data_IF_710767499460
#
_entry.id   IF_710767499460
#
_cell.length_a   1.000
_cell.length_b   1.000
_cell.length_c   1.000
_cell.angle_alpha   90.00
_cell.angle_beta   90.00
_cell.angle_gamma   90.00
#
_symmetry.space_group_name_H-M   'P 1'
#
loop_
_entity.id
_entity.type
_entity.pdbx_description
1 polymer ?
#
# COMPACT_ATOMS: atom_id res chain seq x y z
N UNK A 1 3.67 24.92 -1.59
CA UNK A 1 4.43 23.71 -1.97
C UNK A 1 5.44 24.30 -2.54
N UNK A 2 6.63 23.34 -1.98
CA UNK A 2 8.38 24.04 -2.12
C UNK A 2 8.26 25.27 -1.16
N UNK A 3 7.92 26.42 -1.53
CA UNK A 3 7.60 27.18 -0.17
C UNK A 3 7.43 27.58 0.80
N UNK A 4 6.18 26.42 1.08
CA UNK A 4 5.75 26.42 2.76
C UNK A 4 6.09 25.02 3.45
N UNK A 5 6.56 24.15 2.35
CA UNK A 5 6.78 22.90 2.98
C UNK A 5 5.51 22.08 3.30
N UNK A 6 4.22 22.64 2.71
CA UNK A 6 3.13 21.69 3.48
C UNK A 6 2.64 20.63 2.34
N UNK A 7 2.43 19.69 3.06
CA UNK A 7 1.33 18.52 2.21
C UNK A 7 0.07 19.21 1.17
N UNK A 8 0.79 18.39 0.06
CA UNK A 8 -0.31 18.66 -0.82
C UNK A 8 -0.67 17.72 -1.80
N UNK A 9 -1.41 17.33 -2.66
CA UNK A 9 -2.31 16.94 -3.57
C UNK A 9 -2.18 17.47 -4.85
N UNK A 10 -2.60 16.18 -6.19
CA UNK A 10 -2.59 16.52 -7.44
C UNK A 10 -3.12 15.59 -7.98
N UNK A 11 -3.69 15.63 -9.51
CA UNK A 11 -3.81 14.73 -9.78
C UNK A 11 -3.16 13.12 -10.21
N UNK A 12 -3.37 12.19 -9.76
CA UNK A 12 -2.78 11.00 -9.85
C UNK A 12 -2.50 10.91 -11.35
N UNK A 13 -1.20 10.29 -11.79
CA UNK A 13 -0.52 10.12 -13.38
C UNK A 13 -1.69 8.65 -13.76
N UNK A 14 -2.37 7.77 -12.60
CA UNK A 14 -2.52 6.53 -12.59
C UNK A 14 -3.52 6.43 -13.98
N UNK A 15 -3.47 5.68 -14.74
CA UNK A 15 -4.48 4.55 -16.07
C UNK A 15 -4.85 3.29 -15.55
N UNK A 16 -6.01 3.23 -16.47
CA UNK A 16 -6.72 1.88 -16.39
C UNK A 16 -5.61 0.76 -16.77
N UNK A 17 -5.03 -0.24 -15.65
CA UNK A 17 -4.20 -0.96 -16.81
C UNK A 17 -3.03 -1.04 -15.81
N UNK A 18 -2.37 0.54 -14.96
CA UNK A 18 -1.76 0.66 -14.20
C UNK A 18 -1.65 -0.23 -13.29
N UNK A 19 -0.58 -0.74 -12.16
CA UNK A 19 -0.82 -1.98 -10.80
C UNK A 19 0.53 -1.53 -10.21
N UNK A 20 0.48 -1.61 -8.86
CA UNK A 20 1.48 -2.04 -8.33
C UNK A 20 1.27 -3.67 -7.71
N UNK A 21 2.65 -4.58 -7.97
CA UNK A 21 2.39 -5.86 -7.27
C UNK A 21 3.53 -5.99 -6.45
N UNK A 22 3.07 -6.95 -5.09
CA UNK A 22 3.86 -7.01 -3.80
C UNK A 22 3.77 -7.99 -3.26
N UNK A 23 4.96 -8.64 -2.86
CA UNK A 23 5.18 -10.19 -2.38
C UNK A 23 4.89 -9.67 -0.86
N UNK A 24 4.33 -10.56 -0.74
CA UNK A 24 3.64 -10.93 0.83
C UNK A 24 4.86 -12.03 1.80
N UNK A 25 5.31 -11.12 2.33
CA UNK A 25 6.99 -11.84 3.15
C UNK A 25 6.09 -12.52 4.26
N UNK A 26 5.27 -12.17 4.97
CA UNK A 26 4.15 -12.80 5.68
C UNK A 26 2.76 -13.01 5.57
N UNK A 27 2.38 -13.74 6.26
CA UNK A 27 0.73 -14.25 6.01
C UNK A 27 0.23 -12.77 6.45
N UNK A 28 -0.65 -11.99 5.36
CA UNK A 28 -0.97 -10.96 5.41
C UNK A 28 -2.81 -10.73 5.43
N UNK A 29 -3.62 -10.35 6.33
CA UNK A 29 -5.06 -9.90 6.58
C UNK A 29 -4.94 -8.24 5.64
N UNK A 30 -5.06 -8.13 4.19
CA UNK A 30 -5.54 -6.93 3.34
C UNK A 30 -6.70 -6.32 3.90
N UNK A 31 -6.01 -4.90 3.89
CA UNK A 31 -7.67 -4.13 3.56
C UNK A 31 -7.48 -3.02 2.27
N UNK A 32 -7.94 -2.84 1.75
CA UNK A 32 -7.95 -1.61 0.88
C UNK A 32 -9.23 -1.02 0.46
N UNK A 33 -8.97 0.31 0.31
CA UNK A 33 -9.95 1.37 0.66
C UNK A 33 -10.45 2.01 -0.79
N UNK A 34 -11.28 2.29 -2.17
CA UNK A 34 -11.55 2.81 -2.99
C UNK A 34 -11.51 4.62 -2.37
N UNK A 35 -10.64 5.22 -2.65
CA UNK A 35 -10.48 6.36 -1.56
C UNK A 35 -12.07 7.58 -2.46
N UNK A 36 -12.42 7.95 -1.92
CA UNK A 36 -13.92 9.12 -2.33
C UNK A 36 -13.73 10.88 -3.13
N UNK A 37 -11.97 10.55 -2.55
CA UNK A 37 -11.01 11.71 -4.06
C UNK A 37 -11.29 11.10 -5.31
N UNK A 38 -11.15 10.14 -5.39
CA UNK A 38 -11.17 9.59 -6.89
C UNK A 38 -9.46 9.68 -7.52
N UNK A 39 -9.01 10.12 -8.38
CA UNK A 39 -7.74 10.49 -8.47
C UNK A 39 -6.78 11.67 -7.88
N UNK A 40 -7.73 12.16 -6.78
CA UNK A 40 -7.02 13.66 -6.12
C UNK A 40 -7.07 14.60 -6.86
N UNK A 41 -7.40 14.98 -8.37
CA UNK A 41 -7.54 16.09 -9.00
C UNK A 41 -7.95 16.79 -8.58
N UNK A 42 -9.49 17.16 -7.81
CA UNK A 42 -9.74 18.23 -7.31
C UNK A 42 -9.77 18.66 -5.44
N UNK A 43 -10.29 18.27 -4.74
CA UNK A 43 -9.87 18.70 -3.48
C UNK A 43 -10.71 17.37 -2.35
N UNK A 44 -9.10 16.87 -1.09
CA UNK A 44 -9.67 16.18 -0.35
C UNK A 44 -10.81 15.71 0.12
N UNK A 45 -11.37 14.60 -0.19
CA UNK A 45 -12.70 13.94 0.22
C UNK A 45 -13.69 14.68 -0.32
N UNK A 46 -13.81 14.48 -1.24
CA UNK A 46 -14.85 15.20 -1.97
C UNK A 46 -16.15 14.24 -2.58
N UNK A 47 -17.38 14.62 -2.47
CA UNK A 47 -18.69 13.51 -2.75
C UNK A 47 -19.23 14.11 -4.49
N UNK A 48 -18.20 15.14 -5.11
CA UNK A 48 -17.88 15.42 -6.40
C UNK A 48 -17.00 14.61 -7.13
N UNK A 49 -16.14 13.84 -6.50
CA UNK A 49 -14.97 13.08 -7.41
C UNK A 49 -15.51 12.24 -7.94
N UNK A 50 -15.10 11.76 -9.39
CA UNK A 50 -15.35 10.79 -10.13
C UNK A 50 -14.51 9.59 -10.04
N UNK A 51 -15.13 8.35 -9.03
CA UNK A 51 -14.58 7.51 -8.45
C UNK A 51 -14.82 5.98 -9.22
N UNK A 52 -13.94 5.11 -8.84
CA UNK A 52 -13.76 3.80 -10.01
C UNK A 52 -13.45 2.82 -9.04
N UNK A 53 -13.62 1.74 -9.39
CA UNK A 53 -13.77 0.13 -8.56
C UNK A 53 -11.58 0.24 -8.10
N UNK A 54 -11.48 -0.56 -7.35
CA UNK A 54 -9.86 -0.83 -7.54
C UNK A 54 -10.19 -2.10 -7.71
N UNK A 55 -8.70 -3.20 -8.26
CA UNK A 55 -8.81 -4.70 -8.37
C UNK A 55 -7.97 -5.18 -7.12
N UNK A 56 -8.10 -6.27 -6.44
CA UNK A 56 -7.00 -6.96 -5.77
C UNK A 56 -6.64 -8.14 -6.67
N UNK A 57 -5.63 -8.86 -6.98
CA UNK A 57 -5.89 -9.92 -7.83
C UNK A 57 -4.56 -11.05 -6.62
N UNK A 58 -4.96 -12.20 -6.01
CA UNK A 58 -4.09 -12.76 -5.62
C UNK A 58 -3.58 -13.72 -6.08
N UNK A 59 -1.73 -14.03 -6.77
CA UNK A 59 -1.39 -14.79 -6.91
C UNK A 59 -0.11 -15.97 -6.03
N UNK A 60 -0.46 -17.24 -6.86
CA UNK A 60 0.75 -17.74 -5.79
C UNK A 60 2.13 -18.40 -6.51
N UNK A 61 2.87 -18.21 -6.15
CA UNK A 61 4.04 -18.82 -7.13
C UNK A 61 3.87 -20.31 -7.50
N UNK A 62 4.85 -20.81 -8.19
CA UNK A 62 4.60 -21.97 -8.75
C UNK A 62 5.21 -22.87 -7.61
N UNK A 63 5.41 -24.27 -7.08
CA UNK A 63 5.82 -24.75 -6.45
C UNK A 63 7.49 -25.39 -6.46
N UNK A 64 7.96 -24.46 -5.31
CA UNK A 64 9.53 -24.55 -5.25
C UNK A 64 9.95 -23.27 -5.86
N UNK A 65 9.61 -21.98 -5.73
CA UNK A 65 10.20 -21.08 -6.88
C UNK A 65 10.88 -20.37 -5.80
N UNK A 66 10.28 -20.41 -4.22
CA UNK A 66 10.77 -19.55 -3.49
C UNK A 66 11.47 -20.60 -2.39
N UNK A 67 12.30 -22.09 -2.58
CA UNK A 67 12.78 -23.11 -1.75
C UNK A 67 14.36 -22.79 -0.69
N UNK A 68 14.28 -21.75 -1.11
CA UNK A 68 15.52 -20.94 -0.08
C UNK A 68 15.03 -19.42 0.51
N UNK A 69 13.84 -19.18 0.14
CA UNK A 69 13.47 -18.11 0.52
C UNK A 69 12.60 -18.41 2.27
N UNK A 70 12.66 -17.09 3.12
CA UNK A 70 12.01 -17.53 4.57
C UNK A 70 11.61 -16.28 5.08
N UNK A 71 10.60 -16.31 5.74
CA UNK A 71 9.40 -15.27 6.30
C UNK A 71 10.46 -14.80 7.04
N UNK A 72 10.31 -13.12 7.41
CA UNK A 72 11.47 -12.58 8.12
C UNK A 72 11.01 -12.47 9.81
N UNK A 73 12.10 -13.06 10.44
CA UNK A 73 11.63 -13.03 11.94
C UNK A 73 11.08 -11.50 12.21
N UNK A 74 10.57 -11.70 13.95
CA UNK A 74 10.34 -10.30 14.34
C UNK A 74 11.26 -9.85 14.95
N UNK A 75 11.24 -8.41 15.42
CA UNK A 75 12.49 -7.82 15.86
C UNK A 75 12.81 -8.62 17.00
N UNK A 76 14.46 -8.97 17.01
CA UNK A 76 14.89 -9.34 18.22
C UNK A 76 15.13 -8.64 19.15
N UNK A 77 14.76 -7.04 19.58
CA UNK A 77 15.08 -6.51 20.80
C UNK A 77 14.39 -6.98 21.61
N UNK A 78 15.64 -6.92 22.58
CA UNK A 78 15.25 -8.01 24.08
C UNK A 78 13.81 -7.62 24.43
N UNK A 79 13.46 -6.76 24.63
CA UNK A 79 11.74 -5.84 25.32
C UNK A 79 12.43 -5.26 26.65
N UNK A 80 13.87 -5.66 27.32
CA UNK A 80 13.76 -5.73 28.42
C UNK A 80 13.42 -3.58 28.85
N UNK A 81 13.45 -3.02 27.83
CA UNK A 81 13.36 -1.92 28.18
C UNK A 81 14.38 -0.88 29.60
N UNK A 82 15.51 -1.92 29.78
CA UNK A 82 16.65 -1.53 30.43
C UNK A 82 16.32 -2.12 32.11
N UNK A 83 15.54 -3.19 32.11
CA UNK A 83 14.95 -3.19 33.49
C UNK A 83 15.55 -4.67 33.58
N UNK A 84 16.61 -5.02 34.88
CA UNK A 84 16.76 -6.11 35.12
C UNK A 84 15.92 -6.75 36.26
#
# INVERSE_FOLDING_TARGET
TADTGQYFMKASPVRPGDYLEAFAEIDLLGALSACPGGDCSAEHSSDRASCHPLLVEVFRPRPGALADWAPPPVNSYDRSHGAS
#
